data_IF_118855961814
#
_entry.id   IF_118855961814
#
_cell.length_a   1.000
_cell.length_b   1.000
_cell.length_c   1.000
_cell.angle_alpha   90.00
_cell.angle_beta   90.00
_cell.angle_gamma   90.00
#
_symmetry.space_group_name_H-M   'P 1'
#
loop_
_entity.id
_entity.type
_entity.pdbx_description
1 polymer ?
#
# COMPACT_ATOMS: atom_id res chain seq x y z
N UNK A 1 19.34 7.31 81.26
CA UNK A 1 18.72 5.91 80.58
C UNK A 1 17.94 6.49 79.16
N UNK A 2 18.41 6.20 78.86
CA UNK A 2 17.28 6.40 77.44
C UNK A 2 17.05 7.54 76.83
N UNK A 3 16.35 7.93 75.67
CA UNK A 3 17.35 7.59 73.91
C UNK A 3 16.56 8.40 73.53
N UNK A 4 17.73 8.93 72.47
CA UNK A 4 17.07 10.11 71.49
C UNK A 4 16.60 9.44 69.92
N UNK A 5 15.38 10.09 69.71
CA UNK A 5 14.70 9.86 68.39
C UNK A 5 15.08 10.77 67.78
N UNK A 6 15.89 10.80 66.39
CA UNK A 6 15.47 12.06 64.97
C UNK A 6 14.90 11.52 63.91
N UNK A 7 13.83 11.96 63.17
CA UNK A 7 13.32 11.74 62.29
C UNK A 7 13.28 13.01 61.63
N UNK A 8 14.20 11.95 60.56
CA UNK A 8 14.77 12.74 58.90
C UNK A 8 13.55 12.71 57.86
N UNK A 9 13.35 13.85 57.37
CA UNK A 9 12.36 14.09 56.27
C UNK A 9 13.36 13.73 54.64
N UNK A 10 12.97 12.58 53.96
CA UNK A 10 13.64 12.19 52.74
C UNK A 10 12.20 12.92 51.89
N UNK A 11 12.74 13.82 51.28
CA UNK A 11 11.94 14.33 50.06
C UNK A 11 12.79 13.65 48.87
N UNK A 12 11.70 13.19 48.47
CA UNK A 12 11.78 12.33 47.03
C UNK A 12 10.94 13.63 46.07
N UNK A 13 12.17 13.42 45.16
CA UNK A 13 11.80 14.70 43.94
C UNK A 13 11.60 13.80 42.80
N UNK A 14 9.98 13.97 42.54
CA UNK A 14 9.72 12.99 41.32
C UNK A 14 9.98 13.99 40.02
N UNK A 15 11.25 13.51 39.03
CA UNK A 15 11.75 14.12 38.41
C UNK A 15 11.44 13.28 37.46
N UNK A 16 9.96 13.71 36.52
CA UNK A 16 8.97 13.75 35.32
C UNK A 16 9.59 14.14 34.35
N UNK A 17 9.98 12.79 33.57
CA UNK A 17 10.89 12.67 32.24
C UNK A 17 9.53 13.28 31.07
N UNK A 18 9.69 14.16 30.57
CA UNK A 18 8.53 14.02 29.95
C UNK A 18 9.18 14.19 28.21
N UNK A 19 8.86 12.97 27.91
CA UNK A 19 9.04 12.43 26.28
C UNK A 19 8.21 12.69 25.37
N UNK A 20 8.60 13.84 25.19
CA UNK A 20 7.91 14.49 23.78
C UNK A 20 8.06 13.38 22.86
N UNK A 21 7.34 12.58 22.45
CA UNK A 21 6.98 11.35 21.26
C UNK A 21 6.93 12.66 20.34
N UNK A 22 7.44 12.80 19.40
CA UNK A 22 7.39 13.53 18.16
C UNK A 22 6.88 12.84 16.84
N UNK A 23 5.80 12.56 16.97
CA UNK A 23 4.50 11.88 15.94
C UNK A 23 4.99 12.46 14.86
N UNK A 24 6.12 12.11 13.66
CA UNK A 24 6.26 12.57 12.04
C UNK A 24 5.13 12.20 11.54
N UNK A 25 4.40 12.88 11.26
CA UNK A 25 3.06 12.62 10.40
C UNK A 25 4.06 12.49 8.55
N UNK A 26 3.90 11.54 8.52
CA UNK A 26 4.37 10.87 7.06
C UNK A 26 3.20 11.07 6.34
N UNK A 27 3.67 12.34 5.50
CA UNK A 27 2.91 13.24 4.51
C UNK A 27 2.34 12.06 3.50
N UNK A 28 1.62 11.42 3.63
CA UNK A 28 1.16 10.26 2.57
C UNK A 28 0.58 10.90 1.21
N UNK A 29 1.11 11.88 0.60
CA UNK A 29 1.47 12.56 -0.69
C UNK A 29 0.80 11.23 -1.87
N UNK A 30 -0.17 11.38 -2.45
CA UNK A 30 -0.91 11.10 -3.32
C UNK A 30 -1.08 11.67 -4.88
N UNK A 31 0.01 11.13 -5.73
CA UNK A 31 0.20 12.24 -6.39
C UNK A 31 -0.76 11.63 -7.62
N UNK A 32 -1.72 12.53 -8.01
CA UNK A 32 -2.66 11.98 -9.69
C UNK A 32 -2.07 12.42 -10.52
N UNK A 33 -2.16 11.16 -11.53
CA UNK A 33 -1.51 10.55 -12.30
C UNK A 33 -0.62 11.70 -13.54
N UNK A 34 -1.52 13.05 -13.61
CA UNK A 34 -1.15 14.11 -14.52
C UNK A 34 -0.38 14.79 -14.12
N UNK A 35 0.45 14.58 -13.51
CA UNK A 35 1.44 15.57 -13.18
C UNK A 35 2.96 15.17 -12.58
N UNK A 36 3.81 14.41 -13.81
CA UNK A 36 4.40 13.86 -13.52
C UNK A 36 5.30 12.48 -14.71
N UNK A 37 4.47 11.81 -14.92
CA UNK A 37 5.12 10.85 -15.93
C UNK A 37 5.44 11.07 -17.42
N UNK A 38 6.34 11.14 -17.83
CA UNK A 38 7.09 11.43 -19.33
C UNK A 38 6.21 10.85 -19.92
N UNK A 39 5.65 11.25 -21.05
CA UNK A 39 5.16 10.91 -22.54
C UNK A 39 6.20 9.94 -23.21
N UNK A 40 6.00 9.58 -24.18
CA UNK A 40 5.34 7.99 -23.88
C UNK A 40 5.02 7.57 -22.88
N UNK A 41 4.76 7.26 -22.21
CA UNK A 41 4.13 6.24 -21.01
C UNK A 41 3.00 4.95 -21.35
N UNK A 42 3.41 3.59 -21.64
CA UNK A 42 4.94 2.82 -21.21
C UNK A 42 5.85 3.23 -22.10
N UNK A 43 6.82 3.70 -21.62
CA UNK A 43 7.90 3.05 -22.82
C UNK A 43 8.37 1.96 -23.79
N UNK A 44 8.55 2.16 -24.91
CA UNK A 44 8.20 1.11 -25.96
C UNK A 44 9.54 -0.44 -25.43
N UNK A 45 10.40 0.57 -24.55
CA UNK A 45 11.69 -0.64 -24.42
C UNK A 45 11.46 -1.29 -22.91
N UNK A 46 10.67 -0.76 -21.77
CA UNK A 46 10.51 -1.38 -20.77
C UNK A 46 9.31 -2.60 -20.85
N UNK A 47 9.16 -2.95 -21.66
CA UNK A 47 8.60 -4.41 -22.27
C UNK A 47 9.29 -4.98 -21.95
N UNK A 48 10.39 -5.39 -22.27
CA UNK A 48 11.63 -6.35 -22.08
C UNK A 48 12.21 -6.71 -20.24
N UNK A 49 11.97 -5.26 -20.08
CA UNK A 49 12.35 -5.66 -18.33
C UNK A 49 11.90 -6.89 -17.48
N UNK A 50 12.80 -7.64 -17.12
CA UNK A 50 12.33 -8.63 -16.25
C UNK A 50 11.19 -7.84 -15.13
N UNK A 51 10.07 -8.67 -14.68
CA UNK A 51 9.15 -8.30 -13.40
C UNK A 51 10.02 -8.99 -11.81
N UNK A 52 10.51 -8.05 -11.45
CA UNK A 52 10.47 -8.11 -9.60
C UNK A 52 9.27 -8.60 -9.01
N UNK A 53 8.51 -9.37 -9.02
CA UNK A 53 7.86 -10.13 -8.29
C UNK A 53 7.70 -9.83 -6.72
N UNK A 54 8.53 -10.07 -6.36
CA UNK A 54 9.02 -10.42 -4.78
C UNK A 54 9.08 -8.89 -4.04
N UNK A 55 9.37 -7.57 -5.20
CA UNK A 55 9.28 -6.18 -4.80
C UNK A 55 8.05 -5.65 -4.89
N UNK A 56 7.11 -6.39 -5.58
CA UNK A 56 5.36 -5.92 -5.17
C UNK A 56 4.78 -6.37 -4.15
N UNK A 57 5.45 -7.49 -3.44
CA UNK A 57 4.53 -8.09 -1.93
C UNK A 57 4.66 -7.05 -1.09
N UNK A 58 3.79 -6.44 -0.06
CA UNK A 58 3.88 -5.25 0.76
C UNK A 58 2.48 -5.09 0.97
N UNK A 59 2.21 -3.83 2.23
CA UNK A 59 1.19 -3.18 2.13
C UNK A 59 1.28 -1.64 1.36
N UNK A 60 0.66 -1.40 1.43
CA UNK A 60 -0.02 -0.06 0.25
C UNK A 60 -0.84 0.70 0.34
N UNK A 61 -0.50 2.26 1.06
CA UNK A 61 -1.45 2.67 1.39
C UNK A 61 -2.18 3.84 0.70
N UNK A 62 -3.41 4.30 0.31
CA UNK A 62 -3.96 4.60 -0.55
C UNK A 62 -5.12 5.65 -0.14
N UNK A 63 -5.15 6.88 -0.90
CA UNK A 63 -6.33 7.44 -0.53
C UNK A 63 -7.33 7.67 -1.58
N UNK A 64 -8.28 7.35 -1.50
CA UNK A 64 -9.73 7.83 -2.40
C UNK A 64 -9.75 9.54 -2.37
N UNK A 65 -9.12 10.11 -3.64
CA UNK A 65 -9.53 11.23 -3.85
C UNK A 65 -11.11 12.06 -4.18
N UNK A 66 -12.04 10.66 -3.98
CA UNK A 66 -13.66 11.21 -3.86
C UNK A 66 -13.74 11.41 -2.53
N UNK A 67 -13.83 10.48 -1.60
CA UNK A 67 -14.04 10.14 -0.32
C UNK A 67 -12.93 10.56 1.02
N UNK A 68 -11.75 10.65 0.29
CA UNK A 68 -10.54 11.09 1.25
C UNK A 68 -10.62 9.94 2.35
N UNK A 69 -10.98 8.19 1.59
CA UNK A 69 -11.08 7.27 3.15
C UNK A 69 -9.82 6.73 2.42
N UNK A 70 -9.12 6.06 3.47
CA UNK A 70 -7.65 5.59 3.54
C UNK A 70 -7.86 4.14 3.33
N UNK A 71 -7.38 3.69 2.20
CA UNK A 71 -7.80 2.27 1.94
C UNK A 71 -5.98 1.88 2.14
N UNK A 72 -6.09 0.61 3.00
CA UNK A 72 -5.07 -0.23 2.98
C UNK A 72 -5.24 -1.32 2.33
N UNK A 73 -4.34 -1.34 1.47
CA UNK A 73 -3.91 -2.77 0.25
C UNK A 73 -3.05 -3.64 0.36
N UNK A 74 -3.31 -4.58 0.62
CA UNK A 74 -2.08 -5.72 1.04
C UNK A 74 -1.72 -6.25 -0.41
N UNK A 75 -1.11 -6.96 -0.80
CA UNK A 75 -0.03 -7.21 -2.08
C UNK A 75 0.75 -8.58 -1.43
N UNK A 76 0.55 -9.94 -1.85
CA UNK A 76 0.70 -10.92 -1.75
C UNK A 76 0.60 -11.86 -2.64
N UNK A 77 2.27 -12.38 -3.21
CA UNK A 77 2.86 -12.87 -4.43
C UNK A 77 3.53 -14.36 -3.80
N UNK A 78 2.83 -15.18 -4.62
CA UNK A 78 3.68 -16.52 -4.10
C UNK A 78 4.27 -17.15 -5.50
N UNK A 79 5.59 -17.93 -5.61
CA UNK A 79 6.49 -18.09 -6.06
C UNK A 79 5.76 -19.61 -6.47
N UNK A 80 4.79 -20.05 -7.88
CA UNK A 80 4.04 -21.44 -7.86
C UNK A 80 4.51 -21.63 -9.50
N UNK A 81 5.89 -22.55 -9.79
CA UNK A 81 6.13 -22.96 -10.66
C UNK A 81 6.64 -21.92 -11.33
N UNK A 82 6.10 -22.28 -12.89
CA UNK A 82 6.00 -20.74 -14.21
C UNK A 82 4.97 -19.85 -13.62
N UNK A 83 4.52 -19.87 -12.61
CA UNK A 83 3.27 -18.40 -12.52
C UNK A 83 3.59 -18.12 -10.78
N UNK A 84 2.63 -17.29 -10.87
CA UNK A 84 2.68 -16.39 -9.77
C UNK A 84 1.06 -16.17 -8.95
N UNK A 85 1.10 -16.98 -7.99
CA UNK A 85 -0.08 -16.02 -7.11
C UNK A 85 0.19 -15.21 -6.54
N UNK A 86 -1.47 -14.49 -6.98
CA UNK A 86 -1.02 -12.80 -6.71
C UNK A 86 -2.78 -12.69 -5.71
N UNK A 87 -2.54 -12.35 -4.53
CA UNK A 87 -3.37 -11.77 -3.46
C UNK A 87 -3.60 -10.82 -3.19
N UNK A 88 -4.77 -10.34 -3.49
CA UNK A 88 -5.26 -8.33 -3.24
C UNK A 88 -6.17 -8.73 -1.84
N UNK A 89 -5.73 -8.34 -0.50
CA UNK A 89 -6.87 -7.42 0.26
C UNK A 89 -7.05 -6.24 0.56
N UNK A 90 -7.88 -5.81 0.25
CA UNK A 90 -8.48 -4.63 0.75
C UNK A 90 -9.13 -3.94 2.06
N UNK A 91 -8.69 -3.33 2.95
CA UNK A 91 -8.79 -3.07 4.32
C UNK A 91 -9.67 -1.43 4.48
N UNK A 92 -10.27 -1.10 5.13
CA UNK A 92 -10.80 0.27 5.70
C UNK A 92 -10.14 0.61 6.31
N UNK A 93 -10.11 2.22 6.44
CA UNK A 93 -9.17 2.59 7.93
C UNK A 93 -9.35 2.14 9.07
N UNK A 94 -10.18 1.29 9.83
CA UNK A 94 -10.61 0.92 10.57
C UNK A 94 -9.86 -1.00 11.04
N UNK A 95 -9.40 -1.44 9.58
CA UNK A 95 -8.71 -2.48 9.42
C UNK A 95 -9.49 -3.74 9.14
N UNK A 96 -10.50 -3.77 8.79
CA UNK A 96 -11.73 -4.26 8.45
C UNK A 96 -11.63 -4.82 7.31
N UNK A 97 -11.88 -5.93 6.51
CA UNK A 97 -11.13 -6.52 5.33
C UNK A 97 -12.77 -6.55 4.24
N UNK A 98 -12.21 -5.43 3.62
CA UNK A 98 -13.48 -4.77 2.58
C UNK A 98 -13.77 -5.99 1.35
N UNK A 99 -12.27 -6.01 1.18
CA UNK A 99 -12.58 -7.12 -0.42
C UNK A 99 -11.06 -7.77 -0.63
N UNK A 100 -11.42 -9.02 -1.21
CA UNK A 100 -10.45 -10.21 -1.41
C UNK A 100 -10.53 -10.93 -2.98
N UNK A 101 -9.24 -10.69 -3.33
CA UNK A 101 -9.09 -11.25 -5.01
C UNK A 101 -7.72 -12.21 -5.05
N UNK A 102 -7.48 -13.08 -5.86
CA UNK A 102 -6.84 -13.73 -6.51
C UNK A 102 -6.89 -13.86 -7.81
N UNK A 103 -5.55 -14.09 -8.74
CA UNK A 103 -5.29 -14.29 -9.42
C UNK A 103 -4.13 -14.86 -9.80
N UNK A 104 -3.97 -15.96 -10.55
CA UNK A 104 -2.13 -16.40 -11.84
C UNK A 104 -1.87 -16.19 -13.04
N UNK A 105 -0.75 -15.46 -12.69
CA UNK A 105 -0.34 -14.69 -13.09
C UNK A 105 1.33 -15.63 -14.09
N UNK A 106 1.34 -14.95 -15.33
CA UNK A 106 2.79 -15.49 -15.87
C UNK A 106 3.45 -14.74 -15.25
N UNK A 107 4.90 -15.38 -15.71
CA UNK A 107 6.36 -14.64 -15.26
C UNK A 107 6.40 -13.27 -15.73
N UNK A 108 5.86 -13.04 -16.75
CA UNK A 108 6.29 -12.24 -17.97
C UNK A 108 4.85 -11.16 -17.93
N UNK A 109 3.90 -11.41 -17.36
CA UNK A 109 2.55 -10.77 -17.09
C UNK A 109 2.77 -9.58 -17.03
N UNK A 110 2.36 -8.75 -17.04
CA UNK A 110 2.63 -6.84 -16.40
C UNK A 110 1.07 -6.18 -16.23
N UNK A 111 -0.20 -6.99 -16.57
CA UNK A 111 -1.19 -6.70 -16.72
C UNK A 111 -2.25 -8.03 -15.99
N UNK A 112 -2.57 -7.31 -14.61
CA UNK A 112 -3.26 -8.13 -14.15
C UNK A 112 -4.46 -7.92 -13.77
N UNK A 113 -5.40 -8.53 -14.26
CA UNK A 113 -6.57 -8.07 -14.21
C UNK A 113 -7.92 -9.38 -13.29
N UNK A 114 -8.50 -8.75 -12.16
CA UNK A 114 -9.32 -9.91 -11.30
C UNK A 114 -10.37 -9.64 -10.62
N UNK A 115 -11.25 -10.41 -10.45
CA UNK A 115 -12.75 -9.86 -9.73
C UNK A 115 -11.91 -10.18 -8.27
N UNK A 116 -12.54 -8.78 -7.13
CA UNK A 116 -12.56 -8.84 -5.87
C UNK A 116 -14.29 -8.99 -5.15
N UNK A 117 -13.50 -10.31 -4.48
CA UNK A 117 -15.03 -10.81 -3.53
C UNK A 117 -15.27 -9.90 -3.04
N UNK A 118 -16.20 -8.88 -2.15
CA UNK A 118 -16.81 -7.91 -1.29
C UNK A 118 -16.86 -9.30 0.15
N UNK A 119 -16.32 -8.63 1.30
CA UNK A 119 -16.48 -9.73 2.14
C UNK A 119 -18.10 -9.49 3.11
N UNK A 120 -18.66 -8.39 2.49
CA UNK A 120 -20.00 -8.10 2.82
C UNK A 120 -20.75 -8.12 1.87
N UNK A 121 -22.02 -8.84 1.75
CA UNK A 121 -22.99 -9.02 1.04
C UNK A 121 -24.12 -7.64 0.04
N UNK A 122 -23.42 -6.75 1.26
CA UNK A 122 -24.05 -5.53 0.24
C UNK A 122 -23.13 -4.17 -0.23
N UNK A 123 -22.17 -4.66 -0.34
CA UNK A 123 -20.56 -4.22 -0.82
C UNK A 123 -20.64 -4.30 -2.95
N UNK A 124 -20.12 -2.82 -3.60
CA UNK A 124 -20.54 -3.23 -4.53
C UNK A 124 -19.07 -4.05 -5.40
N UNK A 125 -20.11 -4.59 -6.86
CA UNK A 125 -19.01 -5.57 -7.17
C UNK A 125 -17.49 -4.67 -7.75
N UNK A 126 -16.32 -5.36 -7.45
CA UNK A 126 -15.37 -4.42 -7.61
C UNK A 126 -14.15 -5.27 -8.49
N UNK A 127 -13.67 -4.87 -9.76
CA UNK A 127 -12.97 -5.17 -10.40
C UNK A 127 -11.18 -4.41 -10.39
N UNK A 128 -10.25 -4.67 -10.36
CA UNK A 128 -9.23 -4.50 -10.43
C UNK A 128 -8.20 -4.81 -11.77
N UNK A 129 -7.24 -3.66 -12.11
CA UNK A 129 -6.16 -4.13 -13.15
C UNK A 129 -4.91 -2.96 -12.17
N UNK A 130 -3.87 -3.93 -12.09
CA UNK A 130 -2.96 -4.13 -11.89
C UNK A 130 -1.83 -3.82 -12.70
N UNK A 131 -1.59 -2.93 -13.41
CA UNK A 131 -0.43 -2.38 -14.50
C UNK A 131 0.77 -1.79 -13.65
N UNK A 132 1.83 -2.77 -14.29
CA UNK A 132 3.41 -3.04 -14.16
C UNK A 132 4.60 -2.07 -14.82
N UNK A 133 5.21 -1.15 -14.47
CA UNK A 133 5.69 -0.13 -15.39
C UNK A 133 6.36 0.39 -15.03
N UNK A 134 7.96 0.68 -15.89
CA UNK A 134 9.31 1.08 -15.09
C UNK A 134 9.50 2.77 -15.58
N UNK A 135 9.54 2.83 -14.34
CA UNK A 135 10.14 4.42 -14.66
C UNK A 135 12.04 4.72 -14.20
N UNK A 136 12.26 5.17 -15.16
CA UNK A 136 13.93 5.38 -15.19
C UNK A 136 14.42 6.21 -16.23
N UNK A 137 15.07 6.98 -16.31
CA UNK A 137 15.65 8.31 -16.91
C UNK A 137 16.78 7.40 -17.77
N UNK A 138 17.37 6.59 -17.30
CA UNK A 138 18.59 5.82 -17.55
C UNK A 138 18.21 4.51 -18.71
N UNK A 139 17.69 4.01 -19.14
CA UNK A 139 17.10 3.11 -19.98
C UNK A 139 17.70 1.34 -19.26
N UNK A 140 17.19 1.67 -17.97
CA UNK A 140 17.60 0.37 -16.95
C UNK A 140 16.74 -0.24 -16.29
N UNK A 141 16.32 -1.44 -16.23
CA UNK A 141 15.39 -2.21 -15.62
C UNK A 141 16.28 -2.60 -14.19
N UNK A 142 16.29 -1.34 -13.71
CA UNK A 142 16.11 -1.15 -12.04
C UNK A 142 15.02 -2.06 -11.00
N UNK A 143 15.46 -2.19 -10.07
CA UNK A 143 13.98 -2.45 -9.11
C UNK A 143 13.45 -1.79 -8.69
N UNK A 144 14.18 -0.68 -8.13
CA UNK A 144 13.47 0.70 -7.34
C UNK A 144 12.68 1.54 -8.87
N UNK A 145 12.94 1.19 -10.38
CA UNK A 145 12.08 1.88 -11.16
C UNK A 145 10.85 1.46 -11.31
N UNK A 146 10.40 -0.13 -10.26
CA UNK A 146 8.72 -0.60 -10.94
C UNK A 146 8.21 -0.19 -9.90
N UNK A 147 7.18 0.80 -11.24
CA UNK A 147 5.76 1.65 -10.83
C UNK A 147 4.89 0.97 -11.17
N UNK A 148 3.73 0.40 -9.80
CA UNK A 148 2.37 -0.40 -9.49
C UNK A 148 1.65 0.80 -10.04
N UNK A 149 0.56 0.78 -11.02
CA UNK A 149 -0.65 1.53 -11.41
C UNK A 149 -1.61 0.37 -11.12
N UNK A 150 -2.53 0.70 -9.80
CA UNK A 150 -4.02 -0.09 -9.90
C UNK A 150 -4.80 1.09 -10.25
N UNK A 151 -5.44 0.28 -10.95
CA UNK A 151 -7.35 0.25 -11.71
C UNK A 151 -8.06 0.21 -10.73
N UNK A 152 -8.97 0.63 -9.91
CA UNK A 152 -10.25 0.12 -9.57
C UNK A 152 -11.17 0.47 -10.24
N UNK A 153 -12.15 -0.69 -10.32
CA UNK A 153 -13.52 -0.37 -11.52
C UNK A 153 -14.66 -0.69 -10.37
N UNK A 154 -15.66 -0.31 -9.72
CA UNK A 154 -16.22 -0.28 -8.97
C UNK A 154 -18.18 -0.41 -9.83
N UNK A 155 -18.20 -1.40 -10.15
CA UNK A 155 -20.01 -1.11 -10.58
C UNK A 155 -20.82 -1.23 -9.45
N UNK A 156 -22.24 -0.46 -9.28
CA UNK A 156 -22.75 -0.08 -8.32
C UNK A 156 -24.35 0.47 -9.55
N UNK A 157 -25.22 0.39 -8.91
CA UNK A 157 -26.74 0.36 -10.08
C UNK A 157 -26.14 0.52 -11.17
N UNK A 158 -25.80 -0.12 -12.23
CA UNK A 158 -25.47 0.19 -13.36
C UNK A 158 -24.88 1.33 -13.58
N UNK A 159 -23.95 1.92 -12.57
CA UNK A 159 -23.18 2.96 -13.36
C UNK A 159 -21.68 2.49 -12.20
N UNK A 160 -20.47 2.18 -13.59
CA UNK A 160 -19.14 2.20 -13.57
C UNK A 160 -18.38 3.18 -13.18
N UNK A 161 -17.44 3.57 -12.38
CA UNK A 161 -16.96 3.93 -11.95
C UNK A 161 -14.90 3.31 -11.83
N UNK A 162 -14.98 4.75 -12.24
CA UNK A 162 -12.80 3.99 -12.65
C UNK A 162 -12.33 4.98 -11.31
N UNK A 163 -11.11 4.37 -10.63
CA UNK A 163 -10.69 5.59 -10.05
C UNK A 163 -8.70 4.90 -10.03
N UNK A 164 -7.93 5.32 -10.77
CA UNK A 164 -6.26 4.83 -10.69
C UNK A 164 -5.34 5.47 -9.82
N UNK A 165 -4.70 4.75 -9.25
CA UNK A 165 -3.85 5.05 -8.18
C UNK A 165 -2.27 5.02 -8.50
N UNK A 166 -1.65 5.22 -8.37
CA UNK A 166 0.21 4.83 -8.32
C UNK A 166 0.13 4.11 -7.15
N UNK A 167 0.69 2.88 -6.83
CA UNK A 167 1.06 2.41 -5.87
C UNK A 167 2.45 3.15 -4.92
N UNK A 168 2.45 3.05 -3.93
CA UNK A 168 3.40 3.74 -3.43
C UNK A 168 3.30 2.41 -1.66
N UNK A 169 4.49 2.41 -1.95
CA UNK A 169 4.48 0.96 -0.60
C UNK A 169 5.07 1.91 0.59
N UNK A 170 3.90 1.00 1.89
CA UNK A 170 3.85 1.71 2.80
C UNK A 170 5.10 1.34 3.51
N UNK A 171 6.43 2.41 4.10
CA UNK A 171 7.14 1.57 5.55
C UNK A 171 6.21 0.83 6.45
N UNK A 172 6.91 -0.55 6.33
CA UNK A 172 6.71 -1.53 6.99
C UNK A 172 6.88 -0.73 8.51
N UNK A 173 5.79 -1.09 9.53
CA UNK A 173 6.07 -0.68 11.23
C UNK A 173 7.30 -1.70 11.46
N UNK A 174 8.08 -1.42 11.90
CA UNK A 174 9.38 -2.19 12.50
C UNK A 174 9.18 -2.78 13.89
#
# INVERSE_FOLDING_TARGET
>A
MKLIFRYYLLGIGLMACACVAAAQEEQEQSIPLGQGLPLPWPFPWAKECPVNWESMSGRYLLTDPASKEKIDLKISVENRDQTKLIMISRYSGRGELQYYGMAYVGREERTIRMYLYPAHSNMDSTWITLQLYYQTAEFACTEDALVPILTLETVSDNRRRETQYRLVKSASPK
#
